data_IF_192773500119
#
_entry.id   IF_192773500119
#
_cell.length_a   1.000
_cell.length_b   1.000
_cell.length_c   1.000
_cell.angle_alpha   90.00
_cell.angle_beta   90.00
_cell.angle_gamma   90.00
#
_symmetry.space_group_name_H-M   'P 1'
#
loop_
_entity.id
_entity.type
_entity.pdbx_description
1 polymer ?
#
# COMPACT_ATOMS: atom_id res chain seq x y z
N UNK A 1 9.95 -8.58 19.24
CA UNK A 1 11.27 -7.74 19.61
C UNK A 1 12.14 -8.42 19.77
N UNK A 2 11.97 -10.00 20.57
CA UNK A 2 13.25 -10.33 20.69
C UNK A 2 13.89 -11.25 19.53
N UNK A 3 13.28 -11.43 18.66
CA UNK A 3 13.94 -12.12 17.27
C UNK A 3 14.92 -10.47 16.53
N UNK A 4 14.08 -9.66 16.39
CA UNK A 4 14.88 -8.22 15.79
C UNK A 4 16.30 -8.15 17.05
N UNK A 5 16.32 -8.15 18.34
CA UNK A 5 17.30 -7.71 18.80
C UNK A 5 18.50 -9.07 18.88
N UNK A 6 18.10 -10.43 18.79
CA UNK A 6 18.74 -11.23 18.05
C UNK A 6 19.62 -10.74 17.16
N UNK A 7 18.59 -10.47 15.51
CA UNK A 7 19.65 -10.24 14.35
C UNK A 7 20.47 -8.76 14.65
N UNK A 8 19.69 -8.14 14.77
CA UNK A 8 20.62 -6.62 15.40
C UNK A 8 22.06 -6.81 16.24
N UNK A 9 22.18 -7.90 17.73
CA UNK A 9 22.98 -8.37 17.99
C UNK A 9 24.18 -8.85 17.17
N UNK A 10 23.72 -9.85 16.09
CA UNK A 10 24.72 -10.52 15.11
C UNK A 10 25.44 -9.47 14.21
N UNK A 11 24.36 -9.15 13.56
CA UNK A 11 25.04 -8.53 12.10
C UNK A 11 24.69 -6.91 11.98
N UNK A 12 24.07 -6.08 12.85
CA UNK A 12 23.47 -5.18 12.86
C UNK A 12 22.52 -4.87 11.69
N UNK A 13 21.87 -5.52 11.15
CA UNK A 13 20.66 -5.59 10.08
C UNK A 13 19.90 -4.83 10.49
N UNK A 14 19.97 -3.52 9.24
CA UNK A 14 18.83 -2.32 9.27
C UNK A 14 17.68 -2.33 8.65
N UNK A 15 17.01 -3.60 8.01
CA UNK A 15 15.99 -3.96 8.07
C UNK A 15 15.39 -3.97 9.73
N UNK A 16 16.24 -4.86 10.35
CA UNK A 16 16.16 -5.46 12.00
C UNK A 16 15.67 -3.94 12.52
N UNK A 17 16.70 -3.29 12.64
CA UNK A 17 16.51 -1.37 13.21
C UNK A 17 14.89 -1.22 12.49
N UNK A 18 14.86 -0.84 11.30
CA UNK A 18 13.75 -0.60 11.06
C UNK A 18 12.84 -1.21 11.49
N UNK A 19 12.10 -2.53 11.32
CA UNK A 19 11.00 -3.33 12.14
C UNK A 19 11.33 -3.31 13.50
N UNK A 20 11.98 -3.37 14.07
CA UNK A 20 12.07 -2.38 15.70
C UNK A 20 11.68 -1.50 16.02
N UNK A 21 12.15 -0.24 15.31
CA UNK A 21 12.03 0.86 15.23
C UNK A 21 10.22 1.05 15.71
N UNK A 22 10.08 0.39 14.38
CA UNK A 22 8.26 0.69 14.21
C UNK A 22 7.74 0.06 14.80
N UNK A 23 7.80 -0.95 15.34
CA UNK A 23 7.18 -1.90 16.60
C UNK A 23 7.27 -1.12 18.00
N UNK A 24 8.32 -0.09 18.28
CA UNK A 24 8.41 0.63 19.22
C UNK A 24 8.02 1.49 19.48
N UNK A 25 7.19 2.10 17.97
CA UNK A 25 6.21 3.20 17.53
C UNK A 25 4.67 2.92 18.14
N UNK A 26 4.62 1.65 17.60
CA UNK A 26 3.42 1.05 18.10
C UNK A 26 3.29 1.11 19.49
N UNK A 27 4.13 0.78 19.95
CA UNK A 27 4.22 0.35 21.93
C UNK A 27 3.98 1.83 22.42
N UNK A 28 4.17 3.02 21.57
CA UNK A 28 4.63 4.68 22.26
C UNK A 28 5.63 4.58 22.63
N UNK A 29 6.87 4.40 22.55
CA UNK A 29 8.52 4.03 22.67
C UNK A 29 8.96 4.92 22.05
N UNK A 30 8.09 5.99 21.72
CA UNK A 30 8.77 7.12 20.58
C UNK A 30 10.51 7.34 20.55
N UNK A 31 10.82 7.51 21.95
CA UNK A 31 12.32 7.77 21.82
C UNK A 31 13.19 6.39 21.20
N UNK A 32 12.59 5.46 21.31
CA UNK A 32 13.15 3.93 21.09
C UNK A 32 12.96 4.04 19.82
N UNK A 33 12.05 3.97 19.23
CA UNK A 33 11.22 4.24 17.83
C UNK A 33 12.60 5.03 16.51
N UNK A 34 12.45 5.96 17.43
CA UNK A 34 13.34 6.98 16.63
C UNK A 34 14.82 6.89 16.26
N UNK A 35 15.46 6.26 17.75
CA UNK A 35 16.69 6.10 17.85
C UNK A 35 16.90 4.87 17.28
N UNK A 36 16.18 3.67 16.66
CA UNK A 36 16.11 2.93 15.38
C UNK A 36 16.15 3.20 14.09
N UNK A 37 15.51 3.96 14.21
CA UNK A 37 15.63 4.50 12.57
C UNK A 37 16.45 5.25 12.16
N UNK A 38 17.38 5.99 12.71
CA UNK A 38 18.76 6.16 12.82
C UNK A 38 19.62 5.47 12.74
N UNK A 39 19.80 4.14 13.29
CA UNK A 39 20.05 3.30 13.40
C UNK A 39 20.39 2.50 11.85
N UNK A 40 18.71 2.37 11.98
CA UNK A 40 18.46 1.70 10.17
C UNK A 40 18.94 2.59 8.78
N UNK A 41 19.03 3.87 8.81
CA UNK A 41 19.47 4.78 7.79
C UNK A 41 20.85 4.89 8.13
N UNK A 42 21.59 4.74 9.18
CA UNK A 42 23.21 4.75 9.12
C UNK A 42 23.54 3.23 8.51
N UNK A 43 23.10 2.14 8.65
CA UNK A 43 23.31 0.73 8.61
C UNK A 43 22.83 0.60 7.19
N UNK A 44 21.71 1.29 6.75
CA UNK A 44 21.01 1.24 5.35
C UNK A 44 20.82 2.41 4.31
N UNK A 45 21.94 2.82 4.15
CA UNK A 45 22.49 4.15 3.28
C UNK A 45 21.83 4.56 2.28
N UNK A 46 21.82 3.28 1.72
CA UNK A 46 21.88 3.01 -0.27
C UNK A 46 20.64 2.79 -0.17
N UNK A 47 19.49 2.30 0.70
CA UNK A 47 18.15 1.12 0.16
C UNK A 47 17.13 1.83 1.20
N UNK A 48 16.48 2.09 -0.56
CA UNK A 48 15.43 3.10 -0.57
C UNK A 48 14.03 2.68 0.31
N UNK A 49 14.24 1.00 -0.05
CA UNK A 49 12.75 0.64 1.26
C UNK A 49 13.19 1.47 2.75
N UNK A 50 14.33 1.07 3.40
CA UNK A 50 14.38 1.77 4.66
C UNK A 50 13.82 3.03 5.05
N UNK A 51 13.78 4.05 4.11
CA UNK A 51 13.38 5.31 4.10
C UNK A 51 12.42 5.45 3.87
N UNK A 52 11.30 4.86 2.88
CA UNK A 52 9.97 4.50 2.82
C UNK A 52 9.39 4.14 3.81
N UNK A 53 9.35 2.97 4.43
CA UNK A 53 9.07 2.34 5.71
C UNK A 53 9.23 3.18 6.82
N UNK A 54 9.99 3.91 6.92
CA UNK A 54 10.29 4.74 8.02
C UNK A 54 9.46 6.35 7.98
N UNK A 55 9.20 6.65 6.60
CA UNK A 55 8.41 7.31 6.07
C UNK A 55 6.76 6.91 6.38
N UNK A 56 6.66 5.70 6.37
CA UNK A 56 4.94 5.58 6.45
C UNK A 56 5.15 5.17 7.75
N UNK A 57 5.67 4.22 8.56
CA UNK A 57 5.83 4.35 9.91
C UNK A 57 5.32 5.77 11.01
N UNK A 58 5.97 6.69 10.95
CA UNK A 58 5.98 8.09 10.79
C UNK A 58 4.21 8.84 10.76
N UNK A 59 4.14 8.31 9.17
CA UNK A 59 2.89 8.71 9.03
C UNK A 59 1.53 8.38 9.81
N UNK A 60 1.77 6.70 9.90
CA UNK A 60 0.78 6.39 10.79
C UNK A 60 0.09 7.03 12.13
N UNK A 61 1.90 7.06 12.58
CA UNK A 61 1.92 7.89 14.02
C UNK A 61 1.69 9.32 13.91
N UNK A 62 0.93 10.22 12.85
CA UNK A 62 0.56 11.72 13.04
C UNK A 62 1.72 12.14 12.88
N UNK A 63 2.94 11.39 12.10
CA UNK A 63 4.37 12.48 12.38
C UNK A 63 4.72 12.49 10.81
N UNK A 64 4.27 12.62 9.83
CA UNK A 64 4.34 13.10 8.82
C UNK A 64 5.66 13.64 8.27
N UNK A 65 5.38 14.89 8.92
CA UNK A 65 6.84 15.98 8.81
C UNK A 65 7.84 15.72 8.53
N UNK A 66 8.05 15.03 9.66
CA UNK A 66 8.92 13.91 10.15
C UNK A 66 9.48 13.16 9.37
N UNK A 67 8.58 11.95 8.81
CA UNK A 67 8.85 11.60 7.50
C UNK A 67 9.52 11.66 6.47
N UNK A 68 8.86 12.90 6.19
CA UNK A 68 9.18 13.57 4.83
C UNK A 68 10.83 13.95 4.94
N UNK A 69 11.51 13.93 5.75
CA UNK A 69 12.77 14.46 6.16
C UNK A 69 13.48 12.96 5.55
N UNK A 70 12.97 11.99 6.16
CA UNK A 70 13.72 10.86 5.40
C UNK A 70 13.72 10.55 3.92
N UNK A 71 12.30 10.67 3.67
CA UNK A 71 12.02 10.66 1.64
C UNK A 71 12.89 12.08 1.16
N UNK A 72 13.38 13.00 1.76
CA UNK A 72 13.83 13.82 1.30
C UNK A 72 15.25 13.47 1.23
N UNK A 73 15.95 12.72 2.38
CA UNK A 73 16.88 12.44 2.46
C UNK A 73 17.81 11.16 1.05
N UNK A 74 16.96 10.22 1.42
CA UNK A 74 16.53 9.26 0.09
C UNK A 74 17.03 10.21 -1.06
N UNK A 75 16.18 11.10 -1.41
CA UNK A 75 16.14 11.20 -2.78
C UNK A 75 17.65 12.00 -3.17
N UNK A 76 18.81 11.98 -2.25
CA UNK A 76 20.22 12.18 -2.22
C UNK A 76 20.81 11.04 -2.55
N UNK A 77 20.16 9.85 -2.77
CA UNK A 77 20.81 8.64 -2.65
C UNK A 77 22.01 8.75 -4.36
N UNK A 78 23.09 8.50 -4.45
CA UNK A 78 23.61 8.68 -5.88
C UNK A 78 23.32 7.13 -6.24
N UNK A 79 22.03 6.89 -6.94
CA UNK A 79 21.96 5.62 -7.54
C UNK A 79 22.62 5.43 -9.44
N UNK A 80 22.45 4.44 -9.69
CA UNK A 80 23.59 4.08 -10.88
C UNK A 80 22.68 2.62 -11.53
N UNK A 81 22.02 2.47 -10.88
CA UNK A 81 20.62 1.34 -11.18
C UNK A 81 19.50 1.45 -11.92
N UNK A 82 18.68 1.21 -12.70
CA UNK A 82 17.61 1.18 -13.28
C UNK A 82 16.67 1.15 -12.09
N UNK A 83 16.51 0.52 -11.05
CA UNK A 83 15.38 0.49 -9.47
C UNK A 83 15.71 1.80 -8.58
N UNK A 84 16.58 2.55 -8.93
CA UNK A 84 16.58 4.14 -8.47
C UNK A 84 15.64 5.09 -9.39
N UNK A 85 15.30 4.84 -10.39
CA UNK A 85 14.35 5.76 -10.91
C UNK A 85 12.93 5.48 -10.25
N UNK A 86 12.48 3.78 -10.38
CA UNK A 86 11.44 3.51 -9.68
C UNK A 86 11.08 4.15 -8.37
N UNK A 87 12.39 3.88 -7.36
CA UNK A 87 12.31 4.23 -5.88
C UNK A 87 11.92 5.91 -6.16
N UNK A 88 12.71 6.54 -7.01
CA UNK A 88 13.05 7.86 -6.73
C UNK A 88 11.43 8.52 -7.24
N UNK A 89 11.03 7.88 -8.38
CA UNK A 89 9.09 8.16 -8.37
C UNK A 89 8.15 7.82 -7.54
N UNK A 90 8.61 6.84 -6.77
CA UNK A 90 8.01 6.35 -5.77
C UNK A 90 8.07 7.75 -4.68
N UNK A 91 8.59 8.07 -4.20
CA UNK A 91 9.30 8.56 -3.34
C UNK A 91 8.64 10.24 -3.74
N UNK A 92 9.19 10.61 -5.08
CA UNK A 92 8.26 12.14 -5.09
C UNK A 92 7.19 12.46 -5.26
N UNK A 93 6.12 10.73 -5.43
CA UNK A 93 4.77 11.03 -5.23
C UNK A 93 4.24 11.22 -3.66
N UNK A 94 5.00 10.29 -3.09
CA UNK A 94 4.81 10.11 -1.66
C UNK A 94 5.09 11.91 -1.08
N UNK A 95 6.08 12.93 -1.63
CA UNK A 95 6.23 14.20 -1.71
C UNK A 95 5.08 14.99 -2.03
N UNK A 96 4.71 14.36 -2.74
CA UNK A 96 3.30 15.19 -3.12
C UNK A 96 3.88 15.81 -4.86
N UNK A 97 4.83 15.60 -5.01
CA UNK A 97 6.17 16.21 -5.90
C UNK A 97 5.29 15.12 -7.33
N UNK A 98 4.48 15.51 -8.15
CA UNK A 98 3.70 14.46 -8.67
C UNK A 98 4.47 14.50 -10.65
N UNK A 99 4.66 15.86 -10.81
CA UNK A 99 5.33 16.06 -12.09
C UNK A 99 6.62 15.29 -11.74
N UNK A 100 7.62 15.22 -10.98
CA UNK A 100 8.46 14.74 -11.29
C UNK A 100 8.21 12.98 -10.85
N UNK A 101 7.71 13.12 -9.78
CA UNK A 101 6.54 11.29 -9.77
C UNK A 101 7.34 10.93 -11.41
N UNK A 102 6.49 11.14 -11.94
CA UNK A 102 5.72 10.78 -13.49
C UNK A 102 6.89 10.83 -14.54
N UNK A 103 7.92 12.08 -14.01
CA UNK A 103 9.08 11.91 -14.79
C UNK A 103 10.05 10.49 -15.03
N UNK A 104 10.17 10.27 -13.76
CA UNK A 104 11.13 9.41 -12.99
C UNK A 104 10.46 7.76 -13.22
N UNK A 105 9.15 7.92 -13.14
CA UNK A 105 8.41 6.47 -13.15
C UNK A 105 8.60 6.07 -14.40
N UNK A 106 8.25 7.17 -15.57
CA UNK A 106 8.10 7.28 -17.19
C UNK A 106 9.52 6.10 -17.50
N UNK A 107 10.84 6.97 -17.07
CA UNK A 107 11.88 5.72 -17.03
C UNK A 107 12.42 4.93 -16.58
N UNK A 108 11.92 4.31 -15.53
CA UNK A 108 11.73 3.34 -14.73
C UNK A 108 10.64 2.45 -15.76
N UNK A 109 9.44 2.59 -16.33
CA UNK A 109 9.00 1.85 -17.15
C UNK A 109 9.66 1.49 -18.34
N UNK A 110 10.56 2.62 -18.89
CA UNK A 110 11.41 2.25 -20.38
C UNK A 110 12.23 0.93 -19.52
N UNK A 111 12.90 1.11 -18.57
CA UNK A 111 13.72 0.10 -17.96
C UNK A 111 12.96 -1.45 -17.81
N UNK A 112 12.02 -1.17 -18.25
CA UNK A 112 10.51 -2.42 -17.87
C UNK A 112 10.45 -2.63 -15.99
N UNK A 113 10.10 -1.76 -15.42
CA UNK A 113 10.14 -1.92 -14.16
C UNK A 113 8.71 -1.99 -14.17
N UNK A 114 8.22 -3.03 -14.11
CA UNK A 114 6.46 -3.37 -13.77
C UNK A 114 5.46 -2.67 -12.68
N UNK A 115 6.25 -1.90 -11.45
CA UNK A 115 5.96 -1.46 -9.92
C UNK A 115 5.59 0.00 -10.50
N UNK A 116 6.30 0.35 -11.93
CA UNK A 116 6.29 1.97 -12.03
C UNK A 116 5.01 2.22 -12.65
N UNK A 117 4.70 1.07 -13.17
CA UNK A 117 2.90 1.54 -13.99
C UNK A 117 1.87 1.61 -12.99
N UNK A 118 2.24 1.39 -11.50
CA UNK A 118 1.09 1.10 -10.20
C UNK A 118 1.55 2.37 -9.82
N UNK A 119 2.86 2.96 -9.94
CA UNK A 119 2.82 4.23 -9.26
C UNK A 119 2.59 5.32 -10.16
N UNK A 120 3.06 5.45 -11.69
CA UNK A 120 2.39 6.01 -12.97
C UNK A 120 1.09 6.51 -12.28
N UNK A 121 0.04 5.71 -12.39
CA UNK A 121 -1.19 5.48 -12.12
C UNK A 121 -1.66 6.48 -11.30
N UNK A 122 -0.96 6.03 -9.82
CA UNK A 122 -1.13 7.13 -8.38
C UNK A 122 -1.11 8.78 -9.06
N UNK A 123 0.33 8.60 -9.97
CA UNK A 123 0.84 10.23 -9.62
C UNK A 123 0.50 11.14 -10.85
N UNK A 124 -0.52 10.43 -12.10
CA UNK A 124 -1.29 10.42 -12.76
C UNK A 124 -2.62 11.15 -12.18
N UNK A 125 -3.09 10.25 -11.98
CA UNK A 125 -4.22 10.79 -11.20
C UNK A 125 -4.43 11.82 -9.78
N UNK A 126 -3.13 11.79 -9.11
CA UNK A 126 -3.06 12.96 -8.48
C UNK A 126 -2.79 13.88 -9.49
N UNK A 127 -2.55 14.34 -10.57
CA UNK A 127 -2.73 15.28 -11.01
C UNK A 127 -3.30 15.49 -12.04
N UNK A 128 -4.55 15.05 -11.81
CA UNK A 128 -5.82 15.45 -12.64
C UNK A 128 -5.62 14.18 -13.98
N UNK A 129 -4.52 13.69 -14.15
CA UNK A 129 -5.03 12.87 -15.21
C UNK A 129 -5.87 11.49 -15.80
N UNK A 130 -6.71 11.58 -15.11
CA UNK A 130 -7.33 10.39 -14.85
C UNK A 130 -7.52 8.89 -16.04
N UNK A 131 -7.44 9.39 -16.96
CA UNK A 131 -7.65 8.67 -18.25
C UNK A 131 -6.12 7.83 -18.30
N UNK A 132 -5.20 8.34 -18.48
CA UNK A 132 -3.30 8.08 -18.15
C UNK A 132 -3.61 7.28 -16.70
N UNK A 133 -3.87 7.82 -15.59
CA UNK A 133 -3.70 6.99 -14.58
C UNK A 133 -4.87 5.77 -14.63
N UNK A 134 -6.24 5.12 -15.15
CA UNK A 134 -6.24 4.13 -15.52
C UNK A 134 -5.62 3.02 -16.32
N UNK A 135 -5.20 3.65 -17.58
CA UNK A 135 -4.20 3.07 -18.48
C UNK A 135 -3.26 2.39 -17.94
N UNK A 136 -2.61 3.23 -16.88
CA UNK A 136 -1.51 3.10 -16.45
C UNK A 136 -1.52 1.55 -15.49
N UNK A 137 -2.50 1.53 -14.52
CA UNK A 137 -3.29 0.59 -13.58
C UNK A 137 -3.67 -0.38 -14.56
N UNK A 138 -4.79 -0.16 -15.37
CA UNK A 138 -5.04 -1.08 -16.48
C UNK A 138 -3.38 -2.25 -16.42
N UNK A 139 -2.74 -1.60 -17.25
CA UNK A 139 -1.09 -1.66 -17.88
C UNK A 139 -0.65 -3.42 -16.50
N UNK A 140 -0.50 -2.40 -15.51
CA UNK A 140 0.07 -2.82 -14.03
C UNK A 140 -0.33 -4.37 -13.64
N UNK A 141 -2.14 -4.20 -13.97
CA UNK A 141 -2.78 -5.39 -13.56
C UNK A 141 -2.46 -6.64 -14.61
N UNK A 142 -2.54 -6.20 -15.65
CA UNK A 142 -2.33 -7.26 -16.74
C UNK A 142 -0.65 -7.80 -16.73
N UNK A 143 0.23 -7.15 -16.28
CA UNK A 143 1.56 -7.64 -16.07
C UNK A 143 1.63 -8.56 -15.22
N UNK A 144 0.50 -9.26 -14.41
CA UNK A 144 0.62 -10.05 -13.51
C UNK A 144 1.46 -10.13 -12.32
N UNK A 145 1.96 -8.99 -12.25
CA UNK A 145 2.65 -8.58 -10.84
C UNK A 145 2.00 -7.90 -9.66
N UNK A 146 0.71 -7.44 -10.11
CA UNK A 146 -0.25 -6.61 -9.56
C UNK A 146 -0.35 -7.93 -7.80
N UNK A 147 -0.34 -7.17 -6.40
CA UNK A 147 -1.27 -7.70 -5.91
C UNK A 147 -2.27 -7.92 -4.77
N UNK A 148 -2.67 -8.82 -4.25
CA UNK A 148 -4.34 -8.25 -3.54
C UNK A 148 -3.62 -7.60 -2.38
N UNK A 149 -2.92 -7.21 -2.34
CA UNK A 149 -2.95 -5.86 -1.28
C UNK A 149 -3.22 -4.69 -2.40
N UNK A 150 -2.10 -4.14 -3.12
CA UNK A 150 -2.12 -3.04 -4.29
C UNK A 150 -3.94 -3.28 -4.81
N UNK A 151 -4.42 -4.12 -4.72
CA UNK A 151 -5.83 -3.90 -6.02
C UNK A 151 -6.91 -3.64 -4.35
N UNK A 152 -6.45 -4.12 -3.46
CA UNK A 152 -7.20 -3.68 -2.05
C UNK A 152 -7.21 -2.15 -1.75
N UNK A 153 -6.02 -1.49 -1.78
CA UNK A 153 -5.99 -0.21 -1.77
C UNK A 153 -6.14 0.51 -2.72
N UNK A 154 -5.98 0.29 -4.28
CA UNK A 154 -6.71 1.06 -5.05
C UNK A 154 -8.75 1.02 -4.80
N UNK A 155 -8.78 -0.59 -4.49
CA UNK A 155 -10.23 -0.29 -4.33
C UNK A 155 -10.99 0.77 -3.17
N UNK A 156 -9.83 0.68 -2.05
CA UNK A 156 -10.15 1.39 -1.14
C UNK A 156 -9.79 3.08 -1.42
N UNK A 157 -9.30 3.46 -2.04
CA UNK A 157 -9.13 4.94 -2.34
C UNK A 157 -10.47 5.16 -3.23
N UNK A 158 -10.77 4.45 -4.30
CA UNK A 158 -12.25 4.74 -4.89
C UNK A 158 -13.50 4.66 -4.27
N UNK A 159 -13.39 3.59 -3.24
CA UNK A 159 -13.97 3.69 -2.31
C UNK A 159 -13.99 5.61 -1.23
N UNK A 160 -13.43 5.56 -0.78
CA UNK A 160 -13.04 7.25 -0.43
C UNK A 160 -13.76 8.00 -1.16
N UNK A 161 -13.87 7.82 -2.65
CA UNK A 161 -14.14 8.78 -3.77
C UNK A 161 -15.66 8.83 -3.91
N UNK A 162 -16.59 7.96 -3.39
CA UNK A 162 -17.59 7.26 -4.19
C UNK A 162 -17.53 6.70 -5.19
N UNK A 163 -16.38 6.07 -5.44
CA UNK A 163 -16.70 5.58 -6.81
C UNK A 163 -16.99 3.86 -6.72
N UNK A 164 -18.02 3.60 -5.89
CA UNK A 164 -17.95 2.12 -5.85
C UNK A 164 -17.94 1.03 -7.48
N UNK A 165 -18.45 1.47 -8.19
CA UNK A 165 -18.36 0.08 -9.08
C UNK A 165 -16.79 0.44 -9.51
N UNK A 166 -16.13 1.05 -9.69
CA UNK A 166 -14.19 1.25 -9.75
C UNK A 166 -13.59 1.22 -8.25
N UNK A 167 -14.27 0.73 -7.07
CA UNK A 167 -13.80 0.07 -6.64
C UNK A 167 -13.91 -1.75 -6.58
N UNK A 168 -15.48 -1.65 -6.97
CA UNK A 168 -15.67 -3.35 -7.18
C UNK A 168 -14.88 -3.99 -8.13
N UNK A 169 -14.26 -3.19 -9.23
CA UNK A 169 -13.46 -3.70 -10.18
C UNK A 169 -12.33 -4.14 -9.52
N UNK A 170 -12.07 -3.57 -9.05
CA UNK A 170 -10.83 -3.64 -7.79
C UNK A 170 -10.52 -4.64 -6.81
N UNK A 171 -11.43 -4.77 -6.33
CA UNK A 171 -11.76 -5.77 -5.24
C UNK A 171 -11.92 -7.32 -5.56
N UNK A 172 -13.04 -7.18 -6.75
CA UNK A 172 -13.18 -8.46 -7.31
C UNK A 172 -11.52 -9.02 -8.24
N UNK A 173 -10.83 -8.41 -9.14
CA UNK A 173 -9.55 -8.33 -9.63
C UNK A 173 -8.63 -8.94 -8.83
N UNK A 174 -8.70 -8.40 -7.67
CA UNK A 174 -7.80 -8.64 -6.16
C UNK A 174 -7.88 -10.09 -5.90
N UNK A 175 -9.34 -10.85 -5.59
CA UNK A 175 -9.84 -12.03 -5.20
C UNK A 175 -9.77 -12.62 -6.36
N UNK A 176 -9.62 -12.80 -7.27
CA UNK A 176 -9.42 -13.55 -8.73
C UNK A 176 -7.95 -13.88 -8.60
N UNK A 177 -6.86 -13.48 -8.01
CA UNK A 177 -5.62 -13.52 -7.63
C UNK A 177 -5.20 -15.15 -7.50
N UNK A 178 -4.43 -15.71 -7.96
CA UNK A 178 -3.80 -17.06 -7.71
C UNK A 178 -3.41 -16.74 -5.60
N UNK A 179 -2.92 -15.71 -5.36
CA UNK A 179 -2.61 -15.76 -3.97
C UNK A 179 -3.18 -14.47 -3.63
N UNK A 180 -4.22 -14.77 -2.54
CA UNK A 180 -5.46 -13.71 -2.03
C UNK A 180 -5.26 -13.72 0.01
N UNK A 181 -3.76 -13.17 0.25
CA UNK A 181 -3.41 -13.59 2.13
C UNK A 181 -4.12 -12.44 2.25
N UNK A 182 -4.88 -11.56 1.72
CA UNK A 182 -6.07 -10.82 2.64
C UNK A 182 -7.42 -11.06 2.37
N UNK A 183 -7.54 -12.23 2.02
CA UNK A 183 -8.88 -12.35 0.92
C UNK A 183 -10.04 -11.75 1.77
N UNK A 184 -9.75 -12.02 3.34
CA UNK A 184 -10.95 -11.41 3.61
C UNK A 184 -11.36 -10.32 4.16
N UNK A 185 -10.56 -9.09 4.17
CA UNK A 185 -10.67 -7.65 3.52
C UNK A 185 -11.49 -7.57 2.37
N UNK A 186 -10.85 -7.68 1.13
CA UNK A 186 -11.17 -7.97 -0.06
C UNK A 186 -12.75 -7.68 -0.11
N UNK A 187 -13.25 -9.27 0.19
CA UNK A 187 -14.57 -9.88 0.64
C UNK A 187 -15.39 -8.61 1.14
N UNK A 188 -15.04 -8.37 2.93
CA UNK A 188 -15.68 -7.30 3.48
C UNK A 188 -15.83 -6.02 2.52
N UNK A 189 -14.46 -5.72 1.90
CA UNK A 189 -15.02 -3.65 1.04
C UNK A 189 -15.66 -4.28 0.08
N UNK A 190 -15.56 -5.47 -0.49
CA UNK A 190 -16.62 -5.62 -1.86
C UNK A 190 -17.67 -5.72 -1.24
N UNK A 191 -18.27 -6.01 -0.42
CA UNK A 191 -19.94 -6.42 0.29
C UNK A 191 -20.05 -4.91 0.78
N UNK A 192 -19.42 -4.47 1.17
CA UNK A 192 -19.98 -2.54 1.10
C UNK A 192 -20.29 -2.26 0.79
N UNK A 193 -19.05 -2.31 -0.95
CA UNK A 193 -19.18 -1.44 -2.26
C UNK A 193 -20.24 -1.95 -2.87
N UNK A 194 -21.16 -3.18 -2.79
CA UNK A 194 -22.32 -3.41 -3.08
C UNK A 194 -23.34 -2.44 -2.59
N UNK A 195 -23.08 -2.67 -1.18
CA UNK A 195 -24.43 -2.22 -0.54
C UNK A 195 -24.24 -0.49 -0.73
N UNK A 196 -23.21 0.30 -0.56
CA UNK A 196 -23.33 1.51 -0.97
C UNK A 196 -23.27 1.76 -2.79
N UNK A 197 -23.76 0.84 -3.34
CA UNK A 197 -23.96 1.20 -4.82
C UNK A 197 -25.72 1.02 -4.73
N UNK A 198 -26.04 0.23 -3.51
CA UNK A 198 -27.56 -0.33 -4.29
C UNK A 198 -27.97 -1.43 -4.33
N UNK A 199 -26.73 -2.23 -4.96
CA UNK A 199 -26.64 -3.74 -5.39
C UNK A 199 -26.74 -4.71 -4.09
N UNK A 200 -27.58 -4.75 -3.43
CA UNK A 200 -28.16 -5.65 -2.55
C UNK A 200 -27.81 -7.06 -2.81
N UNK A 201 -28.48 -7.23 -4.15
CA UNK A 201 -28.55 -8.89 -3.91
C UNK A 201 -27.00 -8.91 -4.28
N UNK A 202 -26.15 -8.41 -5.23
CA UNK A 202 -24.64 -9.04 -5.07
C UNK A 202 -23.72 -8.72 -4.00
N UNK A 203 -24.40 -7.96 -3.56
CA UNK A 203 -23.73 -7.94 -1.73
C UNK A 203 -24.58 -9.25 -0.61
N UNK A 204 -25.44 -9.53 -0.90
CA UNK A 204 -26.06 -10.52 -0.47
C UNK A 204 -25.23 -12.21 -0.69
N UNK A 205 -25.37 -12.04 -1.73
CA UNK A 205 -24.50 -13.22 -2.56
C UNK A 205 -23.53 -13.54 -2.23
N UNK A 206 -22.54 -12.08 -2.12
CA UNK A 206 -20.73 -12.43 -1.44
C UNK A 206 -20.57 -12.43 -0.33
N UNK A 207 -21.85 -12.04 0.95
CA UNK A 207 -22.09 -12.10 2.09
C UNK A 207 -22.12 -13.63 2.14
N UNK A 208 -23.34 -14.62 1.84
CA UNK A 208 -22.87 -15.84 1.96
C UNK A 208 -22.01 -16.83 1.88
N UNK A 209 -21.15 -16.29 0.71
CA UNK A 209 -20.05 -16.79 0.38
C UNK A 209 -18.80 -16.70 1.29
N UNK A 210 -19.03 -15.05 1.76
CA UNK A 210 -18.14 -14.85 3.45
C UNK A 210 -18.46 -15.34 4.44
N UNK A 211 -19.64 -15.48 4.75
CA UNK A 211 -19.95 -16.23 6.05
C UNK A 211 -19.35 -17.78 5.82
N UNK A 212 -19.53 -18.39 4.66
CA UNK A 212 -19.54 -20.19 4.38
C UNK A 212 -17.64 -20.16 4.68
N UNK A 213 -17.24 -19.25 4.30
CA UNK A 213 -15.33 -18.96 4.58
C UNK A 213 -14.76 -18.67 6.01
N UNK A 214 -15.97 -17.77 6.64
CA UNK A 214 -15.45 -16.93 8.02
C UNK A 214 -16.90 -17.14 9.12
N UNK A 215 -17.12 -18.60 9.41
CA UNK A 215 -18.59 -18.57 9.66
C UNK A 215 -18.54 -17.79 11.30
N UNK A 216 -17.00 -17.67 12.08
CA UNK A 216 -17.24 -17.15 13.62
C UNK A 216 -17.21 -15.30 13.17
N UNK A 217 -17.66 -14.94 12.12
CA UNK A 217 -17.69 -13.17 12.45
C UNK A 217 -18.68 -12.95 12.38
N UNK A 218 -19.19 -12.60 14.09
CA UNK A 218 -20.31 -12.39 14.23
C UNK A 218 -20.96 -10.78 13.83
N UNK A 219 -20.09 -10.27 13.87
CA UNK A 219 -20.04 -8.30 12.73
C UNK A 219 -21.02 -9.13 11.53
N UNK A 220 -20.45 -9.49 10.74
CA UNK A 220 -20.95 -10.18 9.29
C UNK A 220 -22.16 -10.57 9.58
N UNK A 221 -22.51 -11.85 10.47
CA UNK A 221 -23.72 -12.38 10.73
C UNK A 221 -24.90 -10.90 11.02
N UNK A 222 -24.12 -10.10 11.72
CA UNK A 222 -25.37 -9.22 12.08
C UNK A 222 -26.31 -8.43 10.54
N UNK A 223 -24.57 -8.21 9.91
CA UNK A 223 -24.50 -7.43 8.81
C UNK A 223 -25.36 -8.13 7.60
N UNK A 224 -25.60 -9.76 7.60
CA UNK A 224 -25.86 -10.18 6.79
C UNK A 224 -27.61 -10.71 7.34
N UNK A 225 -28.15 -10.60 8.67
CA UNK A 225 -29.42 -10.43 8.49
C UNK A 225 -30.02 -8.61 8.52
N UNK A 226 -29.34 -7.97 8.23
CA UNK A 226 -29.68 -6.24 8.07
C UNK A 226 -30.00 -6.60 6.10
N UNK A 227 -29.75 -7.47 5.81
CA UNK A 227 -29.14 -7.58 3.80
C UNK A 227 -30.33 -8.07 4.09
N UNK A 228 -30.83 -9.52 4.51
CA UNK A 228 -31.63 -10.01 4.19
C UNK A 228 -32.90 -9.40 4.14
N UNK A 229 -33.11 -7.90 4.92
CA UNK A 229 -34.63 -7.14 4.86
C UNK A 229 -34.36 -6.21 3.69
N UNK A 230 -33.59 -6.22 2.88
CA UNK A 230 -32.91 -5.31 1.83
C UNK A 230 -33.66 -6.10 0.47
#
# INVERSE_FOLDING_TARGET
LATHNAIIKYNKDARAYYLRGDLYMDMGEEKKGKADFESAVQHGKKNYEIYIGIYESLSRHEKKDEGQKYLSAAMEIKGDKPEDELYKGRISYLLGENKDAISYLEKAKEHKQMLASYYLGLAYDANGDSDKAKKCIAEYIKSGVATSYDLYELGMQEMQDGNYKNALTYFNSGLELEKVPNKQNLMKSAIAAYEYSGDFDSAKKMMKEYLKAYPDDEEAKHENTFLETR
#
